data_IF_269618349886
#
_entry.id   IF_269618349886
#
_cell.length_a   1.000
_cell.length_b   1.000
_cell.length_c   1.000
_cell.angle_alpha   90.00
_cell.angle_beta   90.00
_cell.angle_gamma   90.00
#
_symmetry.space_group_name_H-M   'P 1'
#
loop_
_entity.id
_entity.type
_entity.pdbx_description
1 polymer ?
#
# COMPACT_ATOMS: atom_id res chain seq x y z
N UNK A 1 2.17 -20.68 -12.54
CA UNK A 1 0.98 -19.96 -11.95
C UNK A 1 1.40 -18.13 -11.24
N UNK A 2 0.71 -17.74 -12.23
CA UNK A 2 0.98 -15.93 -11.59
C UNK A 2 -0.77 -15.51 -11.35
N UNK A 3 -0.55 -14.83 -10.00
CA UNK A 3 -1.13 -14.47 -9.67
C UNK A 3 -2.09 -12.77 -10.19
N UNK A 4 -3.52 -13.05 -11.02
CA UNK A 4 -4.31 -12.39 -11.22
C UNK A 4 -4.23 -10.62 -10.15
N UNK A 5 -3.87 -9.68 -10.59
CA UNK A 5 -3.81 -8.50 -9.87
C UNK A 5 -5.42 -8.02 -10.43
N UNK A 6 -6.25 -8.37 -9.21
CA UNK A 6 -7.57 -7.56 -9.87
C UNK A 6 -7.38 -6.60 -9.82
N UNK A 7 -6.86 -5.74 -11.07
CA UNK A 7 -7.15 -4.47 -12.05
C UNK A 7 -8.81 -3.91 -11.29
N UNK A 8 -8.83 -2.49 -10.71
CA UNK A 8 -10.27 -2.52 -10.79
C UNK A 8 -11.02 -1.87 -12.32
N UNK A 9 -9.54 -2.15 -13.57
CA UNK A 9 -10.09 -1.61 -14.28
C UNK A 9 -10.69 -1.92 -15.64
N UNK A 10 -11.59 -3.83 -15.51
CA UNK A 10 -11.75 -4.00 -16.36
C UNK A 10 -13.39 -4.24 -16.88
N UNK A 11 -13.92 -2.66 -16.04
CA UNK A 11 -15.73 -2.70 -15.81
C UNK A 11 -15.96 -1.98 -17.55
N UNK A 12 -15.40 -2.28 -19.00
CA UNK A 12 -15.78 -1.43 -19.88
C UNK A 12 -16.38 -2.16 -20.95
N UNK A 13 -16.87 -3.55 -20.49
CA UNK A 13 -17.82 -4.06 -21.11
C UNK A 13 -19.77 -3.20 -20.92
N UNK A 14 -19.33 -2.52 -21.92
CA UNK A 14 -21.14 -2.28 -21.93
C UNK A 14 -21.90 -3.13 -22.36
N UNK A 15 -22.76 -4.04 -21.90
CA UNK A 15 -24.04 -4.91 -22.16
C UNK A 15 -24.91 -3.69 -22.48
N UNK A 16 -25.68 -4.03 -23.85
CA UNK A 16 -27.00 -2.81 -24.36
C UNK A 16 -28.08 -2.87 -23.02
N UNK A 17 -27.72 -3.04 -21.86
CA UNK A 17 -28.15 -3.32 -20.20
C UNK A 17 -29.36 -1.61 -20.06
N UNK A 18 -30.79 -1.72 -20.22
CA UNK A 18 -31.08 -0.58 -19.79
C UNK A 18 -31.28 -0.06 -18.17
N UNK A 19 -30.73 -1.25 -17.48
CA UNK A 19 -30.29 -1.27 -15.94
C UNK A 19 -29.00 -0.62 -15.98
N UNK A 20 -28.08 -0.63 -16.73
CA UNK A 20 -26.75 -0.28 -17.12
C UNK A 20 -26.58 1.10 -17.31
N UNK A 21 -27.50 1.48 -18.09
CA UNK A 21 -28.56 3.14 -18.54
C UNK A 21 -28.67 3.84 -17.59
N UNK A 22 -29.44 3.02 -16.31
CA UNK A 22 -30.33 3.56 -15.38
C UNK A 22 -29.00 3.82 -14.48
N UNK A 23 -28.33 2.86 -14.03
CA UNK A 23 -27.36 2.99 -13.11
C UNK A 23 -26.06 3.58 -13.88
N UNK A 24 -25.33 4.54 -14.00
CA UNK A 24 -24.68 4.75 -13.98
C UNK A 24 -23.39 5.11 -13.08
N UNK A 25 -22.77 4.28 -12.77
CA UNK A 25 -21.06 4.84 -11.71
C UNK A 25 -20.99 5.84 -11.62
N UNK A 26 -20.93 6.51 -10.74
CA UNK A 26 -21.02 7.73 -10.44
C UNK A 26 -19.00 8.24 -10.66
N UNK A 27 -18.38 9.04 -11.48
CA UNK A 27 -16.59 9.34 -10.38
C UNK A 27 -16.53 9.66 -9.40
N UNK A 28 -15.60 9.14 -8.47
CA UNK A 28 -15.47 9.77 -7.23
C UNK A 28 -15.30 11.29 -7.07
N UNK A 29 -14.87 12.02 -8.23
CA UNK A 29 -14.82 13.70 -7.70
C UNK A 29 -16.38 14.14 -8.32
N UNK A 30 -17.02 13.37 -8.43
CA UNK A 30 -18.81 13.79 -8.66
C UNK A 30 -19.29 13.52 -7.09
N UNK A 31 -19.19 12.35 -6.57
CA UNK A 31 -18.94 12.05 -5.35
C UNK A 31 -18.73 12.83 -4.24
N UNK A 32 -17.34 13.24 -4.71
CA UNK A 32 -16.83 13.67 -3.30
C UNK A 32 -17.03 15.62 -3.39
N UNK A 33 -17.78 16.25 -4.60
CA UNK A 33 -18.49 17.17 -4.68
C UNK A 33 -20.06 17.18 -4.18
N UNK A 34 -20.39 16.24 -4.41
CA UNK A 34 -22.18 16.51 -3.71
C UNK A 34 -21.91 16.00 -2.36
N UNK A 35 -20.38 15.13 -2.04
CA UNK A 35 -20.56 14.63 -0.28
C UNK A 35 -20.04 15.83 0.26
N UNK A 36 -19.21 17.10 -0.11
CA UNK A 36 -18.66 18.47 0.02
C UNK A 36 -20.02 19.73 0.15
N UNK A 37 -20.92 19.28 -0.47
CA UNK A 37 -21.81 20.09 -1.08
C UNK A 37 -23.22 20.54 0.11
N UNK A 38 -23.75 21.76 0.59
CA UNK A 38 -24.49 21.54 1.74
C UNK A 38 -25.48 20.85 1.63
N UNK A 39 -25.66 20.14 0.93
CA UNK A 39 -26.66 18.45 1.25
C UNK A 39 -25.86 17.44 1.24
N UNK A 40 -24.77 17.33 1.32
CA UNK A 40 -24.10 16.35 2.41
C UNK A 40 -24.10 15.19 2.01
N UNK A 41 -24.09 14.03 2.87
CA UNK A 41 -23.88 12.53 2.26
C UNK A 41 -25.56 12.41 1.66
N UNK A 42 -26.70 12.89 2.38
CA UNK A 42 -27.48 12.02 2.18
C UNK A 42 -27.90 12.11 0.48
N UNK A 43 -28.05 13.38 0.21
CA UNK A 43 -27.61 13.85 -1.58
C UNK A 43 -27.32 12.58 -2.36
N UNK A 44 -26.11 12.62 -1.79
CA UNK A 44 -25.61 11.50 -2.53
C UNK A 44 -25.78 9.86 -2.54
N UNK A 45 -26.95 9.53 -1.32
CA UNK A 45 -27.27 8.32 -1.21
C UNK A 45 -28.94 8.58 -2.22
N UNK A 46 -29.69 9.52 -1.94
CA UNK A 46 -30.90 9.64 -3.24
C UNK A 46 -30.85 9.10 -4.44
N UNK A 47 -29.39 9.93 -4.94
CA UNK A 47 -29.10 9.62 -6.27
C UNK A 47 -28.02 8.36 -6.64
N UNK A 48 -27.80 7.64 -6.10
CA UNK A 48 -26.91 6.73 -6.11
C UNK A 48 -27.36 6.09 -5.03
N UNK A 49 -28.42 5.64 -4.38
CA UNK A 49 -29.18 4.34 -3.46
C UNK A 49 -28.99 3.36 -3.70
N UNK A 50 -28.49 2.68 -4.85
CA UNK A 50 -27.90 1.14 -4.80
C UNK A 50 -26.53 0.93 -4.48
N UNK A 51 -25.88 1.84 -4.42
CA UNK A 51 -24.07 1.90 -3.47
C UNK A 51 -24.45 1.91 -2.24
N UNK A 52 -23.62 1.31 -1.74
CA UNK A 52 -23.71 1.48 0.16
C UNK A 52 -23.43 2.52 0.50
N UNK A 53 -23.35 3.26 1.65
CA UNK A 53 -22.84 4.30 2.12
C UNK A 53 -21.23 4.52 2.17
N UNK A 54 -20.96 3.10 2.50
CA UNK A 54 -19.50 2.61 2.70
C UNK A 54 -18.49 3.30 1.32
N UNK A 55 -19.20 2.53 0.71
CA UNK A 55 -18.93 2.66 -0.76
C UNK A 55 -18.47 4.06 -1.36
N UNK A 56 -19.52 4.76 -1.24
CA UNK A 56 -19.92 6.27 -1.36
C UNK A 56 -18.77 7.46 -0.59
N UNK A 57 -18.86 7.08 0.59
CA UNK A 57 -18.00 7.88 1.58
C UNK A 57 -16.60 7.38 1.20
N UNK A 58 -15.53 6.12 0.94
CA UNK A 58 -14.27 5.86 -0.14
C UNK A 58 -14.46 6.24 -1.06
N UNK A 59 -15.32 6.78 -1.85
CA UNK A 59 -15.50 7.32 -3.06
C UNK A 59 -15.34 9.00 -3.18
N UNK A 60 -15.75 9.40 -1.93
CA UNK A 60 -15.43 10.83 -1.75
C UNK A 60 -14.44 11.43 -1.62
N UNK A 61 -13.74 10.22 -0.36
CA UNK A 61 -12.25 10.18 0.15
C UNK A 61 -11.34 10.23 -1.26
N UNK A 62 -11.33 9.32 -1.84
CA UNK A 62 -10.96 9.00 -3.35
C UNK A 62 -10.81 10.23 -4.06
N UNK A 63 -12.19 10.86 -4.46
CA UNK A 63 -12.41 12.25 -5.18
C UNK A 63 -11.82 13.38 -4.68
N UNK A 64 -11.99 13.49 -3.22
CA UNK A 64 -11.26 14.57 -2.75
C UNK A 64 -9.69 14.76 -2.84
N UNK A 65 -8.88 13.32 -2.85
CA UNK A 65 -7.62 13.28 -3.24
C UNK A 65 -7.29 13.62 -4.67
N UNK A 66 -7.92 13.13 -5.94
CA UNK A 66 -7.93 13.33 -6.96
C UNK A 66 -8.63 14.92 -7.45
N UNK A 67 -9.17 15.64 -6.42
CA UNK A 67 -9.36 16.82 -6.63
C UNK A 67 -8.67 18.01 -6.64
N UNK A 68 -7.54 17.65 -5.33
CA UNK A 68 -6.54 17.85 -4.51
C UNK A 68 -4.92 17.86 -5.95
N UNK A 69 -4.94 16.50 -6.22
CA UNK A 69 -3.86 16.31 -6.98
C UNK A 69 -4.24 16.95 -8.44
N UNK A 70 -5.38 17.12 -8.57
CA UNK A 70 -6.09 18.21 -10.23
C UNK A 70 -5.57 19.61 -9.78
N UNK A 71 -5.48 19.96 -8.32
CA UNK A 71 -4.99 21.69 -7.82
C UNK A 71 -3.68 21.70 -7.74
N UNK A 72 -2.61 20.89 -8.17
CA UNK A 72 -1.53 20.79 -7.69
C UNK A 72 -1.08 20.88 -6.60
N UNK A 73 -1.72 20.55 -5.81
CA UNK A 73 -2.12 20.74 -3.94
C UNK A 73 -0.94 19.31 -3.84
N UNK A 74 0.30 19.19 -3.56
CA UNK A 74 0.79 18.36 -3.08
C UNK A 74 0.31 17.68 -2.49
N UNK A 75 0.09 15.39 -2.13
CA UNK A 75 -0.31 14.85 -1.26
C UNK A 75 0.89 15.20 -0.20
N UNK A 76 0.25 15.89 1.31
CA UNK A 76 1.05 16.07 2.66
C UNK A 76 1.21 14.23 2.73
N UNK A 77 2.31 13.51 2.39
CA UNK A 77 2.40 12.57 2.87
C UNK A 77 3.11 12.70 4.12
N UNK A 78 2.59 12.83 4.99
CA UNK A 78 2.35 13.02 6.75
C UNK A 78 2.32 12.05 7.44
N UNK A 79 3.11 10.65 6.78
CA UNK A 79 3.35 9.94 8.14
C UNK A 79 4.66 10.57 8.29
N UNK A 80 5.00 11.40 9.71
CA UNK A 80 6.13 11.89 10.48
C UNK A 80 7.13 10.50 10.32
N UNK A 81 8.68 10.54 9.42
CA UNK A 81 9.53 9.40 9.30
C UNK A 81 9.44 9.28 10.85
N UNK A 82 9.22 8.04 11.44
CA UNK A 82 9.38 7.45 12.46
C UNK A 82 11.35 7.10 12.49
N UNK A 83 12.35 7.08 11.56
CA UNK A 83 13.41 6.54 11.16
C UNK A 83 14.69 8.01 11.23
N UNK A 84 15.09 8.00 11.80
CA UNK A 84 16.67 9.15 11.40
C UNK A 84 17.54 8.77 10.62
N UNK A 85 17.79 9.33 9.75
CA UNK A 85 18.83 9.21 8.23
C UNK A 85 20.07 8.12 9.17
N UNK A 86 20.74 8.82 10.42
CA UNK A 86 21.51 7.20 10.41
C UNK A 86 20.89 6.38 11.13
N UNK A 87 19.63 5.75 11.01
CA UNK A 87 19.17 4.77 11.26
C UNK A 87 18.81 4.15 10.00
N UNK A 88 18.80 4.77 9.20
CA UNK A 88 18.35 4.22 7.57
C UNK A 88 19.66 3.75 7.04
N UNK A 89 20.46 5.03 7.70
CA UNK A 89 22.07 4.50 7.13
C UNK A 89 22.55 3.17 7.62
N UNK A 90 22.55 2.57 9.11
CA UNK A 90 22.70 1.43 9.48
C UNK A 90 22.23 0.55 8.91
N UNK A 91 20.65 0.41 8.73
CA UNK A 91 19.81 -0.20 8.18
C UNK A 91 20.43 -1.22 6.80
N UNK A 92 20.42 0.13 5.98
CA UNK A 92 21.05 -0.16 4.92
C UNK A 92 22.57 -0.92 4.60
N UNK A 93 23.58 -0.61 5.43
CA UNK A 93 24.39 -1.30 5.38
C UNK A 93 24.37 -2.69 6.52
N UNK A 94 23.34 -2.80 7.21
CA UNK A 94 22.88 -4.04 7.91
C UNK A 94 22.70 -5.05 6.93
N UNK A 95 21.45 -4.35 5.60
CA UNK A 95 20.89 -5.27 4.38
C UNK A 95 22.14 -6.12 3.75
N UNK A 96 22.92 -5.04 3.55
CA UNK A 96 24.12 -5.20 2.33
C UNK A 96 24.94 -6.75 2.95
N UNK A 97 24.94 -6.36 3.88
CA UNK A 97 25.82 -7.40 5.25
C UNK A 97 24.61 -8.70 5.54
N UNK A 98 23.61 -8.96 5.61
CA UNK A 98 23.17 -10.11 6.51
C UNK A 98 21.80 -9.97 5.51
N UNK A 99 21.56 -9.68 4.77
CA UNK A 99 20.04 -9.46 3.74
C UNK A 99 18.93 -9.08 4.71
N UNK A 100 18.01 -9.01 4.08
CA UNK A 100 16.32 -7.94 4.12
C UNK A 100 16.25 -8.65 5.66
N UNK A 101 15.70 -9.97 6.14
CA UNK A 101 14.78 -10.20 7.03
C UNK A 101 16.17 -10.14 8.12
N UNK A 102 17.41 -10.01 8.00
CA UNK A 102 18.27 -10.36 9.09
C UNK A 102 18.26 -9.01 9.60
N UNK A 103 18.87 -8.03 8.63
CA UNK A 103 18.81 -6.39 9.01
C UNK A 103 17.49 -6.02 9.84
N UNK A 104 16.16 -6.28 9.36
CA UNK A 104 15.15 -6.26 9.88
C UNK A 104 15.13 -6.67 11.68
N UNK A 105 15.38 -7.63 11.68
CA UNK A 105 16.05 -8.31 13.22
C UNK A 105 17.00 -7.50 13.67
N UNK A 106 18.04 -7.36 13.16
CA UNK A 106 19.44 -6.95 13.56
C UNK A 106 18.91 -4.93 14.19
N UNK A 107 18.15 -4.93 13.14
CA UNK A 107 18.09 -2.91 13.41
C UNK A 107 16.45 -2.46 14.45
N UNK A 108 16.23 -3.50 14.15
CA UNK A 108 14.60 -3.38 15.14
C UNK A 108 13.61 -2.85 14.35
N UNK A 109 14.09 -2.46 13.04
CA UNK A 109 12.79 -1.68 12.17
C UNK A 109 11.77 -3.04 11.26
N UNK A 110 10.80 -2.41 11.45
CA UNK A 110 9.70 -3.33 10.74
C UNK A 110 10.29 -3.40 8.80
N UNK A 111 9.69 -4.83 8.38
CA UNK A 111 10.28 -5.12 7.40
C UNK A 111 9.82 -4.00 6.12
N UNK A 112 8.71 -3.54 6.66
CA UNK A 112 8.18 -2.13 5.40
C UNK A 112 8.90 -1.12 5.41
N UNK A 113 9.34 -0.81 6.67
CA UNK A 113 10.72 0.30 6.52
C UNK A 113 11.61 -0.09 5.78
N UNK A 114 12.47 -1.13 6.03
CA UNK A 114 13.60 -1.51 5.22
C UNK A 114 13.53 -1.81 4.00
N UNK A 115 11.91 -2.59 2.93
CA UNK A 115 11.80 -2.35 2.11
C UNK A 115 11.25 -0.81 1.28
N UNK A 116 10.90 -0.08 2.45
CA UNK A 116 10.93 1.32 1.89
C UNK A 116 12.13 2.48 1.81
N UNK A 117 13.61 1.94 2.68
CA UNK A 117 14.85 2.38 2.39
C UNK A 117 15.44 1.53 1.32
N UNK A 118 15.02 0.64 1.12
CA UNK A 118 15.98 0.03 -0.42
C UNK A 118 15.40 0.88 -1.61
N UNK A 119 13.67 0.88 -1.38
CA UNK A 119 12.90 1.74 -2.75
C UNK A 119 13.48 3.12 -3.03
N UNK A 120 13.65 3.94 -1.82
CA UNK A 120 14.05 5.37 -1.94
C UNK A 120 15.84 5.30 -2.22
N UNK A 121 16.23 4.41 -2.14
CA UNK A 121 17.55 4.06 -2.76
C UNK A 121 17.84 3.54 -3.78
N UNK A 122 16.51 3.52 -4.70
CA UNK A 122 16.93 2.75 -6.17
C UNK A 122 17.07 1.50 -6.32
N UNK A 123 17.28 0.52 -5.56
CA UNK A 123 18.05 -0.71 -5.08
C UNK A 123 16.13 -1.51 -5.26
N UNK A 124 16.12 -1.52 -6.98
CA UNK A 124 14.88 -2.68 -7.19
C UNK A 124 15.27 -3.59 -7.22
N UNK A 125 16.39 -4.51 -6.94
CA UNK A 125 16.62 -5.99 -6.51
C UNK A 125 17.06 -6.22 -5.22
N UNK A 126 16.52 -6.81 -3.96
CA UNK A 126 16.90 -6.67 -2.68
C UNK A 126 18.72 -7.19 -2.99
N UNK A 127 19.39 -6.75 -2.16
CA UNK A 127 21.03 -7.37 -2.21
C UNK A 127 20.35 -9.35 -1.77
N UNK A 128 20.82 -10.02 -2.31
CA UNK A 128 21.08 -11.63 -2.19
C UNK A 128 22.58 -11.83 -1.33
N UNK A 129 22.09 -12.62 -0.28
CA UNK A 129 23.19 -12.99 0.50
C UNK A 129 23.99 -14.39 -0.52
N UNK A 130 25.41 -13.67 -0.44
CA UNK A 130 26.32 -15.07 -0.59
C UNK A 130 25.47 -16.42 -0.61
N UNK A 131 25.61 -17.51 -1.25
CA UNK A 131 25.59 -18.70 -1.04
C UNK A 131 25.95 -19.39 0.15
N UNK A 132 27.16 -19.07 0.42
CA UNK A 132 27.80 -19.53 2.41
C UNK A 132 27.19 -18.91 3.18
N UNK A 133 26.67 -17.47 3.29
CA UNK A 133 26.18 -17.17 4.38
C UNK A 133 25.17 -17.22 4.31
N UNK A 134 24.26 -17.47 3.07
CA UNK A 134 22.76 -17.87 3.43
C UNK A 134 23.22 -19.46 4.54
N UNK A 135 23.67 -20.41 3.64
CA UNK A 135 24.06 -21.34 4.11
C UNK A 135 24.69 -21.42 5.69
N UNK A 136 25.51 -20.59 6.08
CA UNK A 136 25.60 -20.47 7.35
C UNK A 136 24.44 -20.17 8.67
N UNK A 137 23.47 -18.94 7.82
CA UNK A 137 22.68 -18.62 8.68
C UNK A 137 21.26 -19.34 8.65
N UNK A 138 21.45 -20.01 7.79
CA UNK A 138 20.06 -21.16 7.91
C UNK A 138 20.24 -22.38 8.86
N UNK A 139 21.88 -22.61 8.86
CA UNK A 139 22.13 -23.58 9.95
C UNK A 139 21.89 -22.77 11.34
N UNK A 140 22.35 -21.79 11.38
CA UNK A 140 21.79 -20.82 12.66
C UNK A 140 20.53 -21.01 13.04
N UNK A 141 19.51 -20.60 12.07
CA UNK A 141 18.01 -20.54 12.08
C UNK A 141 17.45 -21.67 12.98
N UNK A 142 18.28 -23.04 12.19
CA UNK A 142 17.58 -24.17 12.35
C UNK A 142 18.10 -24.28 14.43
N UNK A 143 19.37 -24.11 14.22
CA UNK A 143 19.95 -24.52 15.19
C UNK A 143 18.67 -23.53 16.67
N UNK A 144 18.52 -22.62 16.61
CA UNK A 144 17.53 -21.73 17.41
C UNK A 144 16.21 -22.06 17.58
N UNK A 145 15.44 -22.54 16.10
CA UNK A 145 14.46 -23.13 16.41
C UNK A 145 14.40 -24.61 17.16
N UNK A 146 14.94 -25.19 17.02
CA UNK A 146 15.61 -26.50 17.86
C UNK A 146 15.47 -26.39 19.40
N UNK A 147 16.36 -25.01 19.60
CA UNK A 147 16.58 -24.74 21.21
C UNK A 147 15.12 -24.65 21.87
N UNK A 148 14.25 -23.38 20.72
CA UNK A 148 13.12 -23.24 21.09
C UNK A 148 12.08 -24.44 21.39
N UNK A 149 12.59 -25.15 20.60
CA UNK A 149 11.35 -26.66 21.20
C UNK A 149 11.76 -27.51 21.74
N UNK A 150 13.17 -27.75 22.50
CA UNK A 150 13.47 -28.49 23.17
C UNK A 150 13.62 -27.66 24.87
N UNK A 151 12.99 -26.38 24.97
CA UNK A 151 12.36 -25.34 25.85
C UNK A 151 11.27 -25.62 26.30
#
# INVERSE_FOLDING_TARGET
>A
MGRRSHRIDDCNNVSDDLDGKVRVRPSPEQVARLWDSHHGWEACLERWGWIGRWSLEHMAVQGRRLIRAKGGEEQSRSARRQTTPEQEAAAYEAIQRLGVCRAAEATGLGIAVIYRILRERGVETSPKLPAGDRARATREGMARARARRAA
#
